data_IF_461654582991
#
_entry.id   IF_461654582991
#
_cell.length_a   1.000
_cell.length_b   1.000
_cell.length_c   1.000
_cell.angle_alpha   90.00
_cell.angle_beta   90.00
_cell.angle_gamma   90.00
#
_symmetry.space_group_name_H-M   'P 1'
#
loop_
_entity.id
_entity.type
_entity.pdbx_description
1 polymer ?
#
# COMPACT_ATOMS: atom_id res chain seq x y z
N UNK A 1 22.82 -1.18 17.46
CA UNK A 1 21.88 -0.11 17.36
C UNK A 1 21.11 -0.49 15.93
N UNK A 2 20.07 0.22 16.28
CA UNK A 2 19.14 -0.91 14.99
C UNK A 2 19.41 0.23 13.98
N UNK A 3 19.85 0.07 12.79
CA UNK A 3 20.06 1.28 11.69
C UNK A 3 18.41 1.82 11.37
N UNK A 4 18.47 2.57 11.51
CA UNK A 4 17.31 3.25 11.18
C UNK A 4 16.68 3.59 9.59
N UNK A 5 17.61 3.95 9.18
CA UNK A 5 18.29 4.11 7.68
C UNK A 5 18.01 3.46 6.78
N UNK A 6 18.55 2.01 7.24
CA UNK A 6 17.91 0.73 6.02
C UNK A 6 16.76 0.40 6.63
N UNK A 7 16.01 1.11 7.84
CA UNK A 7 14.99 0.02 8.19
C UNK A 7 13.83 0.91 6.98
N UNK A 8 14.12 2.34 6.97
CA UNK A 8 13.68 3.09 6.47
C UNK A 8 13.34 2.41 4.56
N UNK A 9 14.42 2.35 4.26
CA UNK A 9 14.73 2.29 2.99
C UNK A 9 14.25 0.91 2.39
N UNK A 10 14.56 -0.09 3.32
CA UNK A 10 13.50 -1.42 3.03
C UNK A 10 11.93 -1.27 3.36
N UNK A 11 11.95 -0.38 4.64
CA UNK A 11 9.74 0.05 4.33
C UNK A 11 9.63 0.61 2.85
N UNK A 12 10.44 1.89 2.87
CA UNK A 12 9.84 2.25 1.59
C UNK A 12 10.03 1.79 0.30
N UNK A 13 11.09 0.82 0.12
CA UNK A 13 10.87 -0.29 -1.20
C UNK A 13 9.59 -1.25 -1.06
N UNK A 14 9.34 -1.51 -0.02
CA UNK A 14 8.17 -2.31 0.14
C UNK A 14 7.01 -1.57 0.04
N UNK A 15 7.10 -0.60 0.13
CA UNK A 15 5.83 0.54 0.55
C UNK A 15 5.34 0.51 -0.79
N UNK A 16 6.72 0.54 -1.85
CA UNK A 16 6.43 1.01 -3.43
C UNK A 16 6.04 -0.35 -3.64
N UNK A 17 5.96 -1.49 -3.40
CA UNK A 17 5.98 -2.78 -4.39
C UNK A 17 4.12 -2.71 -3.66
N UNK A 18 3.63 -2.63 -2.80
CA UNK A 18 2.22 -2.46 -1.95
C UNK A 18 1.22 -1.72 -2.69
N UNK A 19 2.36 -0.55 -2.64
CA UNK A 19 1.10 0.83 -3.33
C UNK A 19 0.89 0.17 -5.04
N UNK A 20 2.05 -0.35 -5.94
CA UNK A 20 1.89 -1.04 -7.17
C UNK A 20 0.73 -1.87 -7.45
N UNK A 21 0.31 -2.70 -6.07
CA UNK A 21 -0.43 -4.33 -6.21
C UNK A 21 -1.57 -3.28 -6.34
N UNK A 22 -1.82 -2.11 -5.36
CA UNK A 22 -2.93 -1.82 -4.89
C UNK A 22 -3.44 -1.20 -5.69
N UNK A 23 -2.58 0.02 -6.45
CA UNK A 23 -2.95 0.61 -8.37
C UNK A 23 -3.49 -0.36 -9.07
N UNK A 24 -2.68 -1.67 -9.38
CA UNK A 24 -3.24 -2.33 -10.28
C UNK A 24 -4.74 -3.13 -10.03
N UNK A 25 -4.94 -3.04 -8.50
CA UNK A 25 -6.77 -3.60 -8.20
C UNK A 25 -7.09 -2.30 -8.81
N UNK A 26 -6.97 -1.21 -7.85
CA UNK A 26 -8.05 0.27 -8.85
C UNK A 26 -7.95 0.19 -9.99
N UNK A 27 -7.16 -0.11 -11.03
CA UNK A 27 -6.96 0.23 -12.12
C UNK A 27 -8.09 -1.11 -12.64
N UNK A 28 -8.30 -2.00 -12.49
CA UNK A 28 -9.61 -3.18 -12.91
C UNK A 28 -10.84 -2.84 -11.97
N UNK A 29 -10.99 -2.37 -10.53
CA UNK A 29 -12.06 -1.73 -10.30
C UNK A 29 -12.64 -0.15 -11.42
N UNK A 30 -11.69 0.67 -11.56
CA UNK A 30 -12.01 1.65 -12.57
C UNK A 30 -12.30 1.30 -13.87
N UNK A 31 -12.13 0.04 -14.04
CA UNK A 31 -12.48 -0.75 -15.49
C UNK A 31 -14.03 -0.86 -15.84
N UNK A 32 -14.94 -0.08 -16.37
CA UNK A 32 -16.12 -0.44 -16.51
C UNK A 32 -16.41 -1.77 -17.07
N UNK A 33 -15.52 -2.17 -17.87
CA UNK A 33 -15.28 -3.64 -18.57
C UNK A 33 -15.09 -4.71 -18.38
N UNK A 34 -14.46 -4.21 -16.94
CA UNK A 34 -14.12 -5.32 -15.35
C UNK A 34 -15.41 -5.49 -14.95
N UNK A 35 -15.95 -4.59 -13.89
CA UNK A 35 -17.01 -4.09 -13.18
C UNK A 35 -18.13 -4.63 -14.09
N UNK A 36 -18.63 -4.68 -15.00
CA UNK A 36 -19.72 -4.91 -15.32
C UNK A 36 -19.67 -6.18 -16.02
N UNK A 37 -18.52 -6.69 -16.33
CA UNK A 37 -18.44 -8.45 -17.24
C UNK A 37 -18.14 -9.14 -16.06
N UNK A 38 -17.20 -8.77 -15.00
CA UNK A 38 -17.22 -9.79 -14.24
C UNK A 38 -18.31 -10.26 -13.28
N UNK A 39 -17.99 -11.59 -12.69
CA UNK A 39 -19.13 -11.74 -11.46
C UNK A 39 -19.24 -10.75 -10.41
N UNK A 40 -20.19 -10.67 -9.63
CA UNK A 40 -20.29 -9.43 -8.68
C UNK A 40 -19.16 -10.06 -7.37
N UNK A 41 -19.30 -11.31 -7.00
CA UNK A 41 -18.30 -11.81 -6.28
C UNK A 41 -16.75 -11.60 -6.59
N UNK A 42 -16.35 -11.87 -7.70
CA UNK A 42 -15.16 -11.41 -8.16
C UNK A 42 -14.92 -9.52 -8.12
N UNK A 43 -15.38 -8.96 -8.34
CA UNK A 43 -15.97 -7.53 -7.98
C UNK A 43 -15.42 -7.13 -6.52
N UNK A 44 -16.54 -7.82 -6.16
CA UNK A 44 -16.42 -7.97 -4.60
C UNK A 44 -15.01 -8.58 -3.84
N UNK A 45 -14.48 -9.31 -4.17
CA UNK A 45 -13.45 -9.66 -3.36
C UNK A 45 -12.08 -8.97 -3.92
N UNK A 46 -12.36 -8.10 -5.96
CA UNK A 46 -11.11 -7.36 -5.56
C UNK A 46 -11.14 -5.99 -4.78
N UNK A 47 -12.37 -5.79 -4.48
CA UNK A 47 -12.62 -4.22 -3.50
C UNK A 47 -12.35 -4.81 -2.37
N UNK A 48 -12.50 -5.80 -1.72
CA UNK A 48 -11.87 -6.07 -0.22
C UNK A 48 -10.98 -6.19 -0.45
N UNK A 49 -10.29 -6.81 -1.02
CA UNK A 49 -8.46 -7.11 -1.27
C UNK A 49 -7.77 -5.43 -1.71
N UNK A 50 -8.64 -4.96 -2.03
CA UNK A 50 -8.22 -2.94 -3.08
C UNK A 50 -8.33 -2.36 -1.06
N UNK A 51 -9.49 -3.03 -0.35
CA UNK A 51 -9.30 -2.05 0.83
C UNK A 51 -8.39 -2.87 2.06
N UNK A 52 -8.26 -3.66 2.29
CA UNK A 52 -7.23 -4.36 3.12
C UNK A 52 -5.51 -3.74 2.79
N UNK A 53 -5.18 -4.03 1.28
CA UNK A 53 -4.10 -3.26 1.01
C UNK A 53 -3.93 -1.93 1.03
N UNK A 54 -4.82 -0.85 0.99
CA UNK A 54 -5.02 0.19 1.27
C UNK A 54 -4.95 0.71 2.62
N UNK A 55 -5.40 -0.17 4.08
CA UNK A 55 -5.05 0.02 5.36
C UNK A 55 -3.67 -0.45 5.16
N UNK A 56 -3.11 -1.80 4.91
CA UNK A 56 -1.61 -1.77 5.02
C UNK A 56 -0.40 -0.98 4.27
N UNK A 57 -0.83 -0.04 3.48
CA UNK A 57 -0.21 0.74 2.60
C UNK A 57 -0.29 2.06 3.66
N UNK A 58 -1.42 2.20 4.18
CA UNK A 58 -1.39 3.72 5.03
C UNK A 58 -1.09 3.07 6.46
N UNK A 59 -0.64 2.01 7.23
CA UNK A 59 -0.29 1.48 8.45
C UNK A 59 1.23 1.73 8.23
N UNK A 60 1.58 0.94 6.92
CA UNK A 60 3.12 1.14 6.58
C UNK A 60 3.53 2.85 6.61
N UNK A 61 3.50 3.62 5.85
CA UNK A 61 3.50 5.21 5.14
C UNK A 61 3.61 5.61 6.85
N UNK A 62 2.37 5.49 7.65
CA UNK A 62 2.52 6.23 8.85
C UNK A 62 4.02 5.77 9.74
N UNK A 63 4.08 4.46 9.82
CA UNK A 63 5.58 3.86 10.53
C UNK A 63 6.65 4.53 9.87
N UNK A 64 6.61 4.63 8.34
CA UNK A 64 7.54 5.59 7.64
C UNK A 64 7.40 6.80 8.01
N UNK A 65 6.59 7.68 8.28
CA UNK A 65 6.93 9.17 8.90
C UNK A 65 7.27 9.20 9.99
N UNK A 66 6.66 8.25 11.41
CA UNK A 66 7.14 8.48 12.48
C UNK A 66 8.62 8.15 12.55
N UNK A 67 9.42 7.26 11.42
CA UNK A 67 10.71 7.01 11.55
C UNK A 67 11.45 7.86 10.75
N UNK A 68 10.96 8.60 9.95
CA UNK A 68 11.49 9.69 9.26
C UNK A 68 11.91 10.70 10.20
N UNK A 69 10.34 11.09 10.91
CA UNK A 69 10.44 12.17 12.05
C UNK A 69 11.41 11.81 13.19
N UNK A 70 11.39 10.58 13.64
CA UNK A 70 12.51 10.46 14.61
C UNK A 70 14.55 10.59 14.35
N UNK A 71 14.26 10.25 13.21
CA UNK A 71 15.65 10.64 11.96
C UNK A 71 16.03 12.02 12.29
N UNK A 72 14.84 12.77 11.84
CA UNK A 72 15.05 14.15 11.77
C UNK A 72 15.80 14.75 13.16
N UNK A 73 15.22 14.38 14.13
CA UNK A 73 15.63 15.06 15.70
C UNK A 73 16.02 14.80 15.96
N UNK A 74 17.41 13.63 15.50
CA UNK A 74 18.49 13.36 16.39
C UNK A 74 19.80 13.40 15.37
N UNK A 75 19.33 14.60 14.84
CA UNK A 75 20.43 14.99 14.06
C UNK A 75 21.16 16.35 14.46
#
# INVERSE_FOLDING_TARGET
MVDISAEVERLSKRLVKMQKEYDGMLAKLNSPKFVEKAPEEVVRAVREKATEAEEKITLTKKRLEFLNSNVLVSK
#
